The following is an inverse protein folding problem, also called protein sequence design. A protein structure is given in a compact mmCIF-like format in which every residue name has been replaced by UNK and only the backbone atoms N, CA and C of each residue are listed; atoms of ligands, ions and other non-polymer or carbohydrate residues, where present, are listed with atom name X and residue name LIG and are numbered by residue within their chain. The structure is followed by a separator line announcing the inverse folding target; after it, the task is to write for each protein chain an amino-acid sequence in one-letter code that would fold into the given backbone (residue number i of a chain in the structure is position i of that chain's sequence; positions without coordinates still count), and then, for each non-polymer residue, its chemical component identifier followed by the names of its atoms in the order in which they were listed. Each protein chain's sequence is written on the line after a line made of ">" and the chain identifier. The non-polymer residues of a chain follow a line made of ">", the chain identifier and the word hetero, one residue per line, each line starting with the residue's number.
data_IF_366955615649
#
_entry.id   IF_366955615649
#
_cell.length_a   1.000
_cell.length_b   1.000
_cell.length_c   1.000
_cell.angle_alpha   90.00
_cell.angle_beta   90.00
_cell.angle_gamma   90.00
#
_symmetry.space_group_name_H-M   'P 1'
#
loop_
_entity.id
_entity.type
_entity.pdbx_description
1 polymer ?
#
# COMPACT_ATOMS: atom_id res chain seq x y z
N UNK A 1 2.85 23.70 20.89
CA UNK A 1 2.49 22.06 20.05
C UNK A 1 2.70 23.34 18.82
N UNK A 2 3.80 23.72 17.88
CA UNK A 2 3.30 24.21 16.47
C UNK A 2 3.78 23.29 15.61
N UNK A 3 2.49 22.34 15.46
CA UNK A 3 2.46 21.40 14.21
C UNK A 3 2.80 21.71 12.94
N UNK A 4 3.78 20.81 12.57
CA UNK A 4 4.55 21.20 10.99
C UNK A 4 3.93 20.71 10.19
N UNK A 5 2.68 20.93 9.93
CA UNK A 5 1.71 20.77 8.92
C UNK A 5 2.54 20.03 7.48
N UNK A 6 3.68 21.00 7.11
CA UNK A 6 4.28 20.73 6.00
C UNK A 6 5.25 19.49 6.13
N UNK A 7 5.95 19.14 6.94
CA UNK A 7 6.25 18.07 7.09
C UNK A 7 5.26 16.71 6.83
N UNK A 8 3.97 17.01 7.89
CA UNK A 8 3.36 15.58 7.84
C UNK A 8 2.63 15.57 6.41
N UNK A 9 2.13 16.65 5.32
CA UNK A 9 2.03 16.34 4.08
C UNK A 9 2.91 15.60 3.92
N UNK A 10 4.35 15.90 3.74
CA UNK A 10 5.30 15.22 2.52
C UNK A 10 5.54 14.07 3.71
N UNK A 11 5.13 13.26 4.64
CA UNK A 11 5.43 12.12 4.93
C UNK A 11 4.13 11.64 4.30
N UNK A 12 3.10 12.19 4.39
CA UNK A 12 1.97 11.61 3.70
C UNK A 12 1.95 11.09 2.55
N UNK A 13 2.65 11.89 1.37
CA UNK A 13 2.70 12.13 -0.03
C UNK A 13 3.96 11.13 -0.36
N UNK A 14 5.15 10.99 0.40
CA UNK A 14 5.67 9.46 0.00
C UNK A 14 5.35 8.67 0.37
N UNK A 15 4.33 8.56 1.28
CA UNK A 15 3.72 7.29 1.71
C UNK A 15 2.84 6.78 0.68
N UNK A 16 2.16 7.73 0.05
CA UNK A 16 1.33 7.74 -1.08
C UNK A 16 2.09 7.15 -2.48
N UNK A 17 3.09 7.72 -2.83
CA UNK A 17 4.16 7.23 -3.53
C UNK A 17 4.87 5.36 -3.24
N UNK A 18 4.70 5.27 -1.94
CA UNK A 18 5.44 4.07 -1.54
C UNK A 18 4.35 3.16 -1.94
N UNK A 19 2.96 3.69 -1.75
CA UNK A 19 1.53 2.78 -1.79
C UNK A 19 1.53 2.42 -3.23
N UNK A 20 1.64 3.36 -4.63
CA UNK A 20 1.63 3.01 -5.66
C UNK A 20 2.63 2.03 -5.93
N UNK A 21 3.68 2.29 -5.78
CA UNK A 21 4.89 1.33 -5.87
C UNK A 21 4.61 -0.03 -5.67
N UNK A 22 4.38 -0.58 -4.38
CA UNK A 22 3.76 -1.65 -4.12
C UNK A 22 2.31 -2.18 -5.08
N UNK A 23 1.76 -1.36 -5.39
CA UNK A 23 0.22 -1.72 -6.01
C UNK A 23 1.18 -2.24 -7.25
N UNK A 24 1.62 -1.72 -7.96
CA UNK A 24 2.20 -2.35 -8.81
C UNK A 24 2.72 -3.56 -8.55
N UNK A 25 3.51 -3.78 -7.77
CA UNK A 25 4.71 -5.23 -7.74
C UNK A 25 3.24 -5.82 -7.27
N UNK A 26 2.25 -5.64 -6.33
CA UNK A 26 1.61 -6.80 -6.03
C UNK A 26 0.57 -7.16 -7.00
N UNK A 27 0.57 -6.25 -7.94
CA UNK A 27 -0.41 -6.59 -9.08
C UNK A 27 0.10 -7.44 -10.14
N UNK A 28 1.58 -7.22 -10.21
CA UNK A 28 2.60 -8.19 -11.51
C UNK A 28 2.13 -9.41 -10.62
N UNK A 29 2.63 -9.42 -9.31
CA UNK A 29 2.70 -10.95 -8.67
C UNK A 29 1.38 -11.43 -8.92
N UNK A 30 0.43 -11.12 -8.86
CA UNK A 30 -0.71 -11.51 -8.40
C UNK A 30 -1.45 -12.03 -10.01
N UNK A 31 -1.52 -11.47 -10.98
CA UNK A 31 -1.52 -11.66 -12.46
C UNK A 31 -1.83 -12.72 -12.98
N UNK A 32 -0.49 -13.81 -12.45
CA UNK A 32 -0.54 -14.95 -13.32
C UNK A 32 -0.99 -15.99 -12.22
N UNK A 33 -1.77 -15.74 -11.19
CA UNK A 33 -2.48 -16.62 -10.18
C UNK A 33 -3.65 -16.63 -10.72
N UNK A 34 -4.55 -15.50 -10.87
CA UNK A 34 -5.55 -14.88 -10.81
C UNK A 34 -6.65 -14.12 -12.19
N UNK A 35 -5.40 -14.85 -13.32
CA UNK A 35 -5.64 -14.86 -14.57
C UNK A 35 -6.30 -15.88 -14.96
N UNK A 36 -7.70 -15.76 -15.13
CA UNK A 36 -8.52 -16.50 -15.54
C UNK A 36 -9.07 -15.96 -17.19
N UNK A 37 -8.84 -17.01 -18.13
CA UNK A 37 -9.62 -16.87 -19.57
C UNK A 37 -11.21 -16.77 -19.27
N UNK A 38 -11.84 -15.84 -18.37
CA UNK A 38 -13.14 -15.67 -18.76
C UNK A 38 -13.58 -14.82 -19.85
N UNK A 39 -15.43 -15.58 -20.18
CA UNK A 39 -16.14 -14.84 -21.11
C UNK A 39 -16.20 -13.16 -20.37
N UNK A 40 -16.25 -12.50 -21.73
CA UNK A 40 -16.32 -10.87 -21.27
C UNK A 40 -17.26 -11.01 -20.75
N UNK A 41 -18.49 -11.48 -20.54
CA UNK A 41 -19.79 -11.00 -19.26
C UNK A 41 -19.11 -11.20 -17.51
N UNK A 42 -18.29 -12.59 -17.52
CA UNK A 42 -17.99 -12.59 -16.20
C UNK A 42 -16.81 -11.87 -15.91
N UNK A 43 -15.82 -11.41 -16.94
CA UNK A 43 -14.96 -10.57 -16.34
C UNK A 43 -14.57 -9.28 -15.37
N UNK A 44 -15.64 -8.40 -15.90
CA UNK A 44 -15.69 -8.11 -14.49
C UNK A 44 -16.17 -8.26 -13.19
N UNK A 45 -16.70 -9.07 -13.00
CA UNK A 45 -16.54 -9.74 -11.57
C UNK A 45 -15.43 -10.07 -11.37
N UNK A 46 -14.44 -10.66 -11.90
CA UNK A 46 -13.35 -10.91 -11.84
C UNK A 46 -12.27 -10.02 -11.72
N UNK A 47 -12.89 -8.75 -12.02
CA UNK A 47 -11.92 -7.50 -11.87
C UNK A 47 -12.22 -7.05 -10.06
N UNK A 48 -13.31 -6.89 -9.98
CA UNK A 48 -13.49 -6.29 -8.49
C UNK A 48 -12.79 -7.35 -7.21
N UNK A 49 -13.12 -8.63 -7.68
CA UNK A 49 -12.47 -9.64 -6.68
C UNK A 49 -11.06 -9.52 -6.71
N UNK A 50 -10.14 -9.17 -7.99
CA UNK A 50 -8.93 -8.56 -7.74
C UNK A 50 -8.32 -7.78 -6.70
N UNK A 51 -8.91 -6.28 -7.27
CA UNK A 51 -8.89 -5.26 -6.82
C UNK A 51 -9.14 -5.28 -5.27
N UNK A 52 -10.05 -6.16 -4.41
CA UNK A 52 -9.80 -6.00 -3.34
C UNK A 52 -8.75 -7.28 -2.52
N UNK A 53 -8.42 -8.06 -2.90
CA UNK A 53 -7.46 -9.07 -3.16
C UNK A 53 -5.96 -8.11 -3.14
N UNK A 54 -5.78 -7.54 -4.15
CA UNK A 54 -4.81 -6.15 -4.32
C UNK A 54 -4.67 -5.62 -3.41
N UNK A 55 -5.65 -4.71 -2.76
CA UNK A 55 -5.81 -3.82 -1.88
C UNK A 55 -5.45 -4.10 -1.05
N UNK A 56 -6.17 -5.63 -0.28
CA UNK A 56 -5.51 -6.25 1.01
C UNK A 56 -3.99 -6.66 1.00
N UNK A 57 -3.85 -6.79 -0.06
CA UNK A 57 -2.14 -7.37 -0.17
C UNK A 57 -1.42 -6.43 0.05
N UNK A 58 -1.77 -5.12 -0.87
CA UNK A 58 -1.03 -4.17 -0.31
C UNK A 58 -0.80 -3.50 0.84
N UNK A 59 -1.95 -3.60 1.55
CA UNK A 59 -2.09 -3.05 2.71
C UNK A 59 -1.04 -4.14 3.85
N UNK A 60 -1.50 -5.07 3.57
CA UNK A 60 -0.85 -6.01 4.48
C UNK A 60 0.59 -6.71 4.12
N UNK A 61 1.25 -6.34 3.11
CA UNK A 61 2.97 -6.44 2.52
C UNK A 61 2.87 -4.79 3.11
N UNK A 62 2.39 -3.65 2.56
CA UNK A 62 2.62 -2.79 3.41
C UNK A 62 3.03 -2.41 4.44
N UNK A 63 1.92 -2.57 5.38
CA UNK A 63 2.32 -2.96 7.06
C UNK A 63 3.33 -3.97 7.63
N UNK A 64 3.69 -4.96 6.71
CA UNK A 64 4.85 -5.82 7.05
C UNK A 64 6.44 -5.66 6.84
N UNK A 65 6.46 -5.09 5.88
CA UNK A 65 7.37 -4.68 5.14
C UNK A 65 8.18 -3.07 6.09
N UNK A 66 7.08 -2.42 6.37
CA UNK A 66 7.15 -1.44 7.10
C UNK A 66 7.90 -1.76 8.54
N UNK A 67 7.69 -2.90 8.80
CA UNK A 67 7.68 -3.25 10.35
C UNK A 67 9.12 -3.99 10.43
N UNK A 68 9.57 -5.02 9.30
CA UNK A 68 10.42 -5.66 9.07
C UNK A 68 11.92 -4.50 8.51
N UNK A 69 11.42 -3.41 7.62
CA UNK A 69 12.42 -2.65 7.68
C UNK A 69 12.81 -1.18 8.91
N UNK A 70 12.54 -1.63 9.72
CA UNK A 70 12.17 -0.79 11.32
C UNK A 70 11.74 0.85 10.73
N UNK A 71 10.84 0.56 9.90
CA UNK A 71 10.25 2.46 9.49
C UNK A 71 9.97 2.96 10.68
N UNK A 72 8.71 1.69 11.31
CA UNK A 72 7.66 2.69 12.77
C UNK A 72 8.97 2.78 13.50
N UNK A 73 9.70 2.24 13.80
CA UNK A 73 10.39 3.05 14.45
C UNK A 73 11.29 4.42 14.50
N UNK A 74 11.73 4.44 12.93
CA UNK A 74 12.35 5.63 12.65
C UNK A 74 11.43 6.76 12.39
N UNK A 75 10.12 5.97 12.26
CA UNK A 75 9.12 7.23 12.16
C UNK A 75 9.05 7.91 13.56
N UNK A 76 8.99 7.12 14.68
CA UNK A 76 8.63 7.43 15.87
C UNK A 76 9.40 8.57 16.34
N UNK A 77 10.83 8.30 15.79
CA UNK A 77 11.91 8.94 16.37
C UNK A 77 11.97 9.88 15.69
N UNK A 78 11.65 10.38 14.13
CA UNK A 78 11.85 11.30 13.67
C UNK A 78 10.78 11.84 12.83
N UNK A 79 9.39 11.23 12.95
CA UNK A 79 8.20 12.04 12.07
C UNK A 79 7.29 11.97 13.48
N UNK A 80 6.03 11.96 12.94
CA UNK A 80 5.05 12.01 13.60
C UNK A 80 4.15 11.17 14.30
N UNK A 81 4.86 10.03 13.94
CA UNK A 81 3.71 8.50 14.39
C UNK A 81 3.85 8.84 16.05
N UNK A 82 5.01 8.74 16.70
CA UNK A 82 4.61 8.93 18.13
C UNK A 82 4.82 10.62 18.77
N UNK A 83 4.54 11.27 17.89
CA UNK A 83 4.93 12.85 18.38
C UNK A 83 3.38 13.02 19.58
N UNK A 84 2.77 12.62 19.62
CA UNK A 84 1.98 12.65 20.42
C UNK A 84 2.18 13.00 22.22
#
# INVERSE_FOLDING_TARGET
>A
MEGNWTQLLIEAVIMGIIIVVLGYIVSFITKPWFGTALPEVCKHWNDDYMMEINLFLIGFIGHLGFELAGMNTWYCKHGHACSQ
#
